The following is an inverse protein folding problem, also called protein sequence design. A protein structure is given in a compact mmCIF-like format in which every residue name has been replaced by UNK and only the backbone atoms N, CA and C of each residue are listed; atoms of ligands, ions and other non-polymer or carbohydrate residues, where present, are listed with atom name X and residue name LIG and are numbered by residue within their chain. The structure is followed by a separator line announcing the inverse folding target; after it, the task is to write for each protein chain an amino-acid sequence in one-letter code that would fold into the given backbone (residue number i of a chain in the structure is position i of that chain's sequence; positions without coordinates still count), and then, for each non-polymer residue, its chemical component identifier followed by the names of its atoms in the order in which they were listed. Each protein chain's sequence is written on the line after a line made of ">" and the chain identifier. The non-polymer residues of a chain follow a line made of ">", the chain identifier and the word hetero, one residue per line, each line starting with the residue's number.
data_IF_863515315685
#
_entry.id   IF_863515315685
#
_cell.length_a   1.000
_cell.length_b   1.000
_cell.length_c   1.000
_cell.angle_alpha   90.00
_cell.angle_beta   90.00
_cell.angle_gamma   90.00
#
_symmetry.space_group_name_H-M   'P 1'
#
loop_
_entity.id
_entity.type
_entity.pdbx_description
1 polymer ?
#
# COMPACT_ATOMS: atom_id res chain seq x y z
N UNK A 1 -4.34 -5.98 34.76
CA UNK A 1 -3.35 -6.47 33.62
C UNK A 1 -3.97 -7.60 32.93
N UNK A 2 -4.15 -7.82 31.41
CA UNK A 2 -4.62 -8.98 30.62
C UNK A 2 -3.57 -9.95 31.17
N UNK A 3 -3.95 -11.19 32.08
CA UNK A 3 -2.91 -12.31 31.67
C UNK A 3 -3.19 -13.34 30.52
N UNK A 4 -1.78 -13.97 29.84
CA UNK A 4 -1.91 -14.79 29.47
C UNK A 4 -1.71 -15.87 29.68
N UNK A 5 -2.78 -17.01 29.71
CA UNK A 5 -2.87 -18.28 30.14
C UNK A 5 -2.86 -19.20 28.93
N UNK A 6 -2.41 -20.58 29.16
CA UNK A 6 -2.37 -21.76 28.47
C UNK A 6 -3.45 -22.59 29.01
N UNK A 7 -4.42 -22.79 28.77
CA UNK A 7 -5.61 -23.86 28.97
C UNK A 7 -5.62 -25.30 28.65
N UNK A 8 -6.24 -26.16 28.89
CA UNK A 8 -5.67 -27.41 27.76
C UNK A 8 -7.70 -27.71 28.01
N UNK A 9 -8.13 -27.75 26.88
CA UNK A 9 -9.90 -27.99 26.58
C UNK A 9 -10.26 -29.81 26.91
N UNK A 10 -10.48 -30.03 27.95
CA UNK A 10 -10.67 -31.51 28.48
C UNK A 10 -11.98 -31.80 27.78
N UNK A 11 -12.72 -31.29 27.70
CA UNK A 11 -14.21 -31.26 26.53
C UNK A 11 -14.31 -32.08 25.24
N UNK A 12 -12.92 -31.58 24.44
CA UNK A 12 -12.48 -32.04 23.34
C UNK A 12 -11.12 -32.80 23.39
N UNK A 13 -11.60 -34.41 23.26
CA UNK A 13 -10.58 -35.06 23.08
C UNK A 13 -10.55 -35.38 22.00
N UNK A 14 -9.27 -36.07 21.28
CA UNK A 14 -8.64 -36.50 20.06
C UNK A 14 -9.29 -37.79 20.24
N UNK A 15 -9.02 -39.16 19.07
CA UNK A 15 -9.26 -40.33 19.07
C UNK A 15 -8.62 -40.84 19.78
N UNK A 16 -7.25 -40.77 20.22
CA UNK A 16 -5.79 -40.80 21.47
C UNK A 16 -5.99 -40.48 22.44
N UNK A 17 -7.22 -39.59 22.88
CA UNK A 17 -7.36 -39.30 24.48
C UNK A 17 -6.46 -37.54 24.42
N UNK A 18 -6.30 -37.43 23.83
CA UNK A 18 -5.33 -35.80 23.58
C UNK A 18 -6.17 -35.02 23.53
N UNK A 19 -6.05 -33.67 24.13
CA UNK A 19 -6.71 -32.37 25.05
C UNK A 19 -5.85 -30.93 23.94
N UNK A 20 -6.68 -30.70 23.25
CA UNK A 20 -6.32 -29.22 22.51
C UNK A 20 -5.99 -28.41 23.40
N UNK A 21 -4.82 -27.35 23.29
CA UNK A 21 -4.28 -26.26 24.21
C UNK A 21 -4.86 -25.28 23.27
N UNK A 22 -4.55 -24.39 24.29
CA UNK A 22 -5.47 -22.44 24.17
C UNK A 22 -4.78 -22.19 24.83
N UNK A 23 -4.14 -20.71 24.55
CA UNK A 23 -3.88 -19.24 24.69
C UNK A 23 -4.99 -18.48 25.10
N UNK A 24 -5.21 -18.14 26.47
CA UNK A 24 -6.38 -17.50 27.05
C UNK A 24 -6.07 -16.13 27.40
N UNK A 25 -6.71 -15.33 27.01
CA UNK A 25 -6.16 -13.71 27.57
C UNK A 25 -8.03 -12.76 27.78
N UNK A 26 -7.85 -11.98 28.33
CA UNK A 26 -8.84 -10.57 28.19
C UNK A 26 -8.41 -9.46 27.46
N UNK A 27 -9.31 -9.13 26.59
CA UNK A 27 -9.46 -7.85 26.15
C UNK A 27 -10.44 -7.12 26.66
N UNK A 28 -10.46 -5.71 27.67
CA UNK A 28 -11.65 -5.41 28.24
C UNK A 28 -11.98 -6.65 29.09
N UNK A 29 -13.62 -6.85 28.71
CA UNK A 29 -14.41 -7.03 29.23
C UNK A 29 -14.56 -8.89 28.66
N UNK A 30 -13.87 -8.88 27.70
CA UNK A 30 -14.18 -10.17 26.08
C UNK A 30 -12.95 -11.19 26.59
N UNK A 31 -13.38 -12.00 26.62
CA UNK A 31 -12.45 -13.64 26.86
C UNK A 31 -12.08 -14.04 24.97
N UNK A 32 -10.90 -13.95 24.61
CA UNK A 32 -10.63 -14.78 23.82
C UNK A 32 -9.49 -15.61 23.92
N UNK A 33 -9.99 -16.65 23.30
CA UNK A 33 -9.60 -18.13 23.41
C UNK A 33 -9.25 -18.58 21.27
N UNK A 34 -7.57 -18.48 21.90
CA UNK A 34 -6.51 -19.29 20.78
C UNK A 34 -6.25 -20.34 20.00
N UNK A 35 -6.14 -21.15 19.45
CA UNK A 35 -5.66 -22.52 19.62
C UNK A 35 -4.35 -22.58 19.30
N UNK A 36 -3.42 -23.57 19.82
CA UNK A 36 -2.51 -23.69 19.78
C UNK A 36 -1.91 -24.39 18.30
N UNK A 37 -3.00 -24.89 18.38
CA UNK A 37 -2.91 -26.32 17.22
C UNK A 37 -2.05 -27.32 17.94
N UNK A 38 -1.91 -27.47 18.30
CA UNK A 38 -1.25 -28.80 19.36
C UNK A 38 -2.42 -29.47 20.43
N UNK A 39 -2.34 -30.63 20.52
CA UNK A 39 -3.06 -31.33 21.07
C UNK A 39 -2.51 -32.28 22.11
N UNK A 40 -2.21 -32.39 23.69
CA UNK A 40 -1.70 -33.29 24.51
C UNK A 40 -2.48 -34.37 25.59
N UNK A 41 -1.83 -35.49 25.77
CA UNK A 41 -2.80 -36.17 27.09
C UNK A 41 -2.81 -35.05 28.13
N UNK A 42 -4.16 -35.41 28.60
CA UNK A 42 -4.15 -34.28 29.97
C UNK A 42 -3.49 -34.85 31.24
N UNK A 43 -2.86 -35.71 31.54
CA UNK A 43 -1.92 -36.30 32.45
C UNK A 43 -0.56 -35.67 32.84
N UNK A 44 -0.22 -35.28 31.44
CA UNK A 44 1.09 -34.52 31.14
C UNK A 44 1.62 -33.07 30.92
N UNK A 45 -0.28 -32.30 31.30
CA UNK A 45 0.10 -31.37 31.31
C UNK A 45 -0.32 -30.55 32.53
N UNK A 46 0.74 -29.50 32.89
CA UNK A 46 0.58 -28.70 34.20
C UNK A 46 -0.58 -27.60 33.97
N UNK A 47 -1.37 -27.07 34.16
CA UNK A 47 -2.42 -26.21 34.01
C UNK A 47 -1.82 -24.77 34.43
N UNK A 48 -0.63 -24.98 35.94
CA UNK A 48 0.26 -23.49 36.77
C UNK A 48 1.20 -23.43 35.80
N UNK A 49 1.96 -23.80 35.54
CA UNK A 49 3.19 -23.03 34.42
C UNK A 49 2.34 -23.27 32.95
N UNK A 50 1.40 -23.86 32.62
CA UNK A 50 0.89 -23.69 30.99
C UNK A 50 2.46 -24.73 30.06
N UNK A 51 2.56 -25.77 31.18
CA UNK A 51 3.28 -26.51 30.26
C UNK A 51 3.42 -27.93 30.30
N UNK A 52 3.95 -29.13 29.09
CA UNK A 52 4.10 -29.90 29.50
C UNK A 52 4.77 -30.43 30.38
N UNK A 53 4.85 -31.23 31.60
CA UNK A 53 5.45 -32.15 31.96
C UNK A 53 6.61 -33.30 31.92
N UNK A 54 7.91 -32.91 31.98
CA UNK A 54 8.79 -34.22 31.61
C UNK A 54 9.98 -33.55 30.30
N UNK A 55 10.57 -34.35 29.87
CA UNK A 55 12.09 -33.99 29.64
C UNK A 55 12.36 -34.45 27.90
N UNK A 56 11.08 -35.30 27.07
CA UNK A 56 10.76 -35.75 26.09
C UNK A 56 11.37 -34.61 24.79
N UNK A 57 11.80 -35.53 23.82
CA UNK A 57 12.02 -33.94 22.67
C UNK A 57 11.09 -33.64 22.37
N UNK A 58 9.90 -34.28 22.38
CA UNK A 58 8.07 -33.56 22.05
C UNK A 58 7.98 -32.70 22.97
N UNK A 59 8.03 -32.99 24.21
CA UNK A 59 7.11 -31.97 25.43
C UNK A 59 8.64 -31.05 25.04
N UNK A 60 9.48 -30.99 24.63
CA UNK A 60 10.13 -29.14 24.91
C UNK A 60 9.90 -28.51 23.55
N UNK A 61 9.55 -29.47 22.42
CA UNK A 61 9.03 -28.65 21.04
C UNK A 61 7.40 -28.42 20.98
N UNK A 62 6.98 -28.88 22.01
CA UNK A 62 5.52 -27.94 22.42
C UNK A 62 5.53 -27.13 23.16
N UNK A 63 6.49 -27.30 24.46
CA UNK A 63 6.61 -26.52 24.80
C UNK A 63 7.11 -25.16 24.26
N UNK A 64 8.38 -25.11 23.44
CA UNK A 64 8.61 -23.66 22.56
C UNK A 64 7.50 -23.08 21.55
N UNK A 65 6.90 -24.07 21.33
CA UNK A 65 5.74 -23.74 20.31
C UNK A 65 5.02 -23.05 21.00
N UNK A 66 4.03 -23.55 22.34
CA UNK A 66 3.61 -22.97 23.28
C UNK A 66 3.51 -21.22 24.16
N UNK A 67 5.25 -21.13 23.96
CA UNK A 67 6.32 -19.60 24.34
C UNK A 67 5.81 -19.01 23.50
N UNK A 68 6.70 -19.40 22.21
CA UNK A 68 6.28 -18.51 20.83
C UNK A 68 4.90 -17.98 20.82
N UNK A 69 4.09 -18.85 20.85
CA UNK A 69 2.92 -18.22 21.40
C UNK A 69 2.19 -17.32 21.75
N UNK A 70 2.74 -17.79 22.75
CA UNK A 70 2.45 -16.61 23.93
C UNK A 70 3.14 -15.25 23.90
N UNK A 71 4.31 -15.83 23.68
CA UNK A 71 4.97 -14.39 23.42
C UNK A 71 4.65 -13.51 22.47
N UNK A 72 4.38 -13.86 21.13
CA UNK A 72 3.51 -13.39 19.87
C UNK A 72 2.28 -12.71 20.32
N UNK A 73 1.26 -13.16 21.64
CA UNK A 73 -0.01 -12.57 22.41
C UNK A 73 0.21 -11.53 22.66
N UNK A 74 1.27 -11.41 23.73
CA UNK A 74 2.05 -10.78 24.54
C UNK A 74 2.76 -9.00 23.72
N UNK A 75 3.55 -9.68 22.88
CA UNK A 75 3.84 -8.67 21.89
C UNK A 75 2.96 -7.93 21.29
N UNK A 76 1.83 -8.02 20.79
CA UNK A 76 0.81 -7.43 19.90
C UNK A 76 -0.02 -6.37 21.54
N UNK A 77 -0.16 -7.49 22.67
CA UNK A 77 -0.85 -6.30 23.92
C UNK A 77 -0.06 -5.63 24.62
N UNK A 78 1.46 -5.74 24.59
CA UNK A 78 2.17 -4.78 24.40
C UNK A 78 2.74 -3.49 23.89
N UNK A 79 2.61 -3.84 22.45
CA UNK A 79 2.53 -3.16 21.45
C UNK A 79 1.81 -2.20 21.72
N UNK A 80 0.37 -2.35 21.50
CA UNK A 80 -0.56 -1.45 21.87
C UNK A 80 -1.06 -0.37 22.80
N UNK A 81 -0.60 -1.47 24.50
CA UNK A 81 -0.67 -0.65 25.61
C UNK A 81 0.17 0.55 25.13
N UNK A 82 2.08 0.40 24.99
CA UNK A 82 2.74 1.58 24.77
C UNK A 82 2.34 2.63 23.98
N UNK A 83 1.56 2.21 22.97
CA UNK A 83 1.16 3.04 21.52
C UNK A 83 -0.48 4.16 22.18
N UNK A 84 -0.85 3.71 24.07
CA UNK A 84 -2.08 4.17 24.45
C UNK A 84 -3.48 3.79 23.22
N UNK A 85 -3.12 2.98 22.55
CA UNK A 85 -4.01 2.61 21.38
C UNK A 85 -5.10 1.51 22.49
N UNK A 86 -6.41 1.33 21.85
CA UNK A 86 -7.39 0.66 22.12
C UNK A 86 -7.33 -0.46 21.25
N UNK A 87 -7.42 -1.88 22.06
CA UNK A 87 -7.17 -2.95 21.24
C UNK A 87 -8.54 -3.68 21.30
N UNK A 88 -9.32 -4.04 20.05
CA UNK A 88 -9.98 -4.75 19.76
C UNK A 88 -10.20 -6.01 19.37
N UNK A 89 -11.16 -6.80 19.98
CA UNK A 89 -10.75 -8.06 18.91
C UNK A 89 -10.38 -7.97 17.33
N UNK A 90 -10.92 -7.78 16.40
CA UNK A 90 -10.81 -7.04 15.16
C UNK A 90 -9.35 -7.58 15.12
N UNK A 91 -9.23 -6.02 15.77
CA UNK A 91 -7.72 -5.36 15.26
C UNK A 91 -6.31 -6.48 15.95
N UNK A 92 -7.00 -6.97 16.90
CA UNK A 92 -6.10 -7.97 17.76
C UNK A 92 -6.02 -9.55 16.86
N UNK A 93 -7.20 -9.65 16.66
CA UNK A 93 -7.24 -11.11 15.34
C UNK A 93 -6.55 -10.76 13.62
N UNK A 94 -6.69 -9.39 13.28
CA UNK A 94 -5.93 -8.43 12.26
C UNK A 94 -4.27 -8.42 12.38
N UNK A 95 -4.05 -8.38 13.29
CA UNK A 95 -2.27 -8.35 13.92
C UNK A 95 -1.72 -9.84 13.83
N UNK A 96 -2.77 -10.48 14.51
CA UNK A 96 -2.37 -12.06 15.37
C UNK A 96 -1.93 -12.86 13.56
N UNK A 97 -2.97 -12.94 13.28
CA UNK A 97 -3.07 -13.24 11.97
C UNK A 97 -2.01 -13.27 10.77
N UNK A 98 -1.96 -11.29 10.47
CA UNK A 98 -1.40 -10.47 9.51
C UNK A 98 -0.39 -9.75 10.33
N UNK A 99 0.64 -10.05 10.48
CA UNK A 99 1.57 -9.82 11.86
C UNK A 99 1.75 -8.41 10.42
N UNK A 100 1.81 -7.21 11.05
CA UNK A 100 2.24 -6.06 9.81
C UNK A 100 4.04 -6.03 10.18
N UNK A 101 4.18 -6.65 9.27
CA UNK A 101 5.72 -6.79 8.67
C UNK A 101 6.14 -5.03 8.02
N UNK A 102 5.51 -4.48 8.38
CA UNK A 102 5.91 -3.32 7.96
C UNK A 102 6.23 -2.06 9.17
N UNK A 103 7.34 -1.75 8.80
CA UNK A 103 7.28 -0.87 10.17
C UNK A 103 6.80 0.63 9.85
N UNK A 104 6.71 0.93 8.90
CA UNK A 104 6.28 2.48 8.37
C UNK A 104 5.22 1.79 7.18
N UNK A 105 4.58 3.13 7.31
CA UNK A 105 3.71 3.00 5.59
C UNK A 105 4.67 2.91 3.98
N UNK A 106 5.39 3.72 4.12
CA UNK A 106 6.52 3.88 3.12
C UNK A 106 7.10 2.50 2.81
N UNK A 107 7.45 1.29 3.95
CA UNK A 107 7.62 -0.02 3.72
C UNK A 107 6.84 -0.80 3.08
N UNK A 108 5.41 -0.41 3.50
CA UNK A 108 4.42 -1.58 2.96
C UNK A 108 3.72 -0.79 1.38
N UNK A 109 4.19 0.31 1.14
CA UNK A 109 3.90 1.16 -0.41
C UNK A 109 5.40 0.34 -1.44
N UNK A 110 6.35 0.17 -0.66
CA UNK A 110 7.45 -0.34 -1.36
C UNK A 110 7.46 -1.80 -2.05
N UNK A 111 6.77 -2.32 -0.93
CA UNK A 111 6.61 -3.93 -1.26
C UNK A 111 5.20 -3.82 -2.18
N UNK A 112 4.46 -2.86 -1.67
CA UNK A 112 3.36 -2.92 -2.90
C UNK A 112 3.36 -2.55 -4.29
N UNK A 113 3.96 -1.39 -4.55
CA UNK A 113 5.04 -1.02 -5.58
C UNK A 113 5.70 -2.42 -6.55
N UNK A 114 6.05 -3.24 -6.45
CA UNK A 114 6.59 -4.30 -6.19
C UNK A 114 5.60 -4.96 -7.42
N UNK A 115 4.51 -5.34 -6.67
CA UNK A 115 3.42 -6.31 -7.54
C UNK A 115 2.68 -5.06 -8.32
N UNK A 116 2.39 -4.11 -7.80
CA UNK A 116 1.21 -3.19 -8.57
C UNK A 116 2.21 -2.29 -10.08
N UNK A 117 3.61 -2.63 -10.34
CA UNK A 117 4.31 -1.90 -11.19
C UNK A 117 4.20 -3.13 -12.43
N UNK A 118 3.42 -4.08 -12.28
CA UNK A 118 3.38 -5.58 -13.08
C UNK A 118 1.93 -4.94 -13.68
N UNK A 119 0.78 -4.11 -13.74
CA UNK A 119 -0.27 -3.84 -13.28
C UNK A 119 -0.34 -2.50 -14.39
N UNK A 120 0.53 -2.00 -14.33
CA UNK A 120 0.64 -0.06 -15.34
C UNK A 120 2.04 -0.21 -16.27
N UNK A 121 1.46 0.93 -17.03
CA UNK A 121 2.29 1.19 -17.67
C UNK A 121 3.71 2.02 -17.33
N UNK A 122 4.80 2.11 -17.84
CA UNK A 122 6.21 2.72 -17.48
C UNK A 122 6.37 4.37 -16.42
N UNK A 123 5.39 4.84 -17.46
CA UNK A 123 5.21 6.18 -17.30
C UNK A 123 4.55 6.69 -16.28
N UNK A 124 3.27 5.41 -15.90
CA UNK A 124 2.75 5.68 -15.12
C UNK A 124 3.51 5.64 -13.50
N UNK A 125 4.13 4.24 -13.63
CA UNK A 125 5.34 3.63 -12.87
C UNK A 125 5.89 5.03 -12.47
N UNK A 126 6.53 5.54 -13.51
CA UNK A 126 7.68 6.74 -12.89
C UNK A 126 6.97 7.79 -12.25
N UNK A 127 5.57 8.15 -12.64
CA UNK A 127 4.59 9.13 -11.43
C UNK A 127 4.40 8.70 -10.46
N UNK A 128 4.60 7.24 -10.25
CA UNK A 128 3.62 7.14 -8.60
C UNK A 128 5.29 6.83 -8.19
N UNK A 129 6.39 6.20 -8.51
CA UNK A 129 7.51 6.37 -8.04
C UNK A 129 7.84 8.28 -7.33
N UNK A 130 7.79 9.26 -8.01
CA UNK A 130 8.00 10.56 -7.69
C UNK A 130 7.47 11.22 -6.85
N UNK A 131 5.64 10.76 -7.07
CA UNK A 131 4.42 11.37 -6.02
C UNK A 131 5.12 10.65 -4.51
N UNK A 132 5.56 9.56 -4.06
CA UNK A 132 5.69 8.61 -2.96
C UNK A 132 6.84 9.27 -2.51
N UNK A 133 7.91 9.28 -3.40
CA UNK A 133 9.23 9.84 -2.85
C UNK A 133 8.74 11.37 -2.02
N UNK A 134 8.08 12.17 -3.13
CA UNK A 134 7.82 13.65 -1.93
C UNK A 134 7.13 13.03 -1.21
N UNK A 135 5.94 12.18 -0.95
CA UNK A 135 5.10 11.94 0.33
C UNK A 135 6.01 11.49 1.65
N UNK A 136 7.02 10.68 0.97
CA UNK A 136 8.17 10.16 2.11
C UNK A 136 9.09 11.19 2.59
N UNK A 137 9.25 12.42 1.54
CA UNK A 137 10.46 13.80 1.97
C UNK A 137 9.94 14.24 3.25
N UNK A 138 7.89 14.45 3.41
CA UNK A 138 7.54 15.43 4.43
C UNK A 138 7.47 14.69 5.52
N UNK A 139 7.04 13.39 5.48
CA UNK A 139 7.44 11.82 6.80
C UNK A 139 7.82 11.51 6.43
N UNK A 140 8.95 10.41 6.47
CA UNK A 140 9.74 9.59 6.70
C UNK A 140 9.34 8.48 7.82
N UNK A 141 8.62 8.62 8.42
CA UNK A 141 8.17 7.33 9.44
C UNK A 141 6.98 7.74 9.85
N UNK A 142 6.12 8.16 8.97
CA UNK A 142 4.78 7.64 8.78
C UNK A 142 4.15 6.64 9.08
N UNK A 143 3.55 6.18 10.28
CA UNK A 143 2.69 5.41 10.99
C UNK A 143 1.15 4.98 9.78
N UNK A 144 0.71 3.95 9.89
CA UNK A 144 -0.48 3.77 9.42
C UNK A 144 -1.76 4.57 10.32
N UNK A 145 -1.72 4.81 11.83
CA UNK A 145 -2.23 5.38 12.34
C UNK A 145 -2.42 6.78 12.08
N UNK A 146 -1.56 7.70 11.17
CA UNK A 146 -1.53 9.40 11.14
C UNK A 146 -1.66 9.53 9.98
N UNK A 147 -2.09 8.07 8.92
CA UNK A 147 -3.02 8.58 8.34
C UNK A 147 -4.84 9.23 8.55
N UNK A 148 -4.64 10.35 8.59
CA UNK A 148 -5.92 10.74 8.94
C UNK A 148 -6.53 11.97 8.36
N UNK A 149 -7.15 12.36 7.95
CA UNK A 149 -7.86 13.32 6.34
C UNK A 149 -7.51 14.62 7.18
N UNK A 150 -6.94 14.81 8.11
CA UNK A 150 -6.41 16.40 8.38
C UNK A 150 -4.91 16.22 7.95
N UNK A 151 -4.09 15.26 8.43
CA UNK A 151 -2.82 14.83 7.45
C UNK A 151 -3.07 14.72 6.43
N UNK A 152 -4.08 14.22 5.03
CA UNK A 152 -3.97 14.46 3.94
C UNK A 152 -4.27 15.59 3.57
N UNK A 153 -5.00 16.82 4.63
CA UNK A 153 -5.08 18.02 4.29
C UNK A 153 -3.77 19.15 3.70
N UNK A 154 -3.07 18.69 5.27
CA UNK A 154 -1.87 19.35 5.57
C UNK A 154 -0.98 18.70 4.49
N UNK A 155 -0.61 17.49 4.44
CA UNK A 155 -0.03 17.24 2.78
C UNK A 155 -0.11 18.23 1.89
N UNK A 156 -1.38 18.53 1.08
CA UNK A 156 -1.90 19.10 0.38
C UNK A 156 -1.93 20.24 0.05
N UNK A 157 -2.04 20.74 1.50
CA UNK A 157 -0.88 22.43 1.92
C UNK A 157 0.45 22.38 1.83
N UNK A 158 1.16 21.67 2.11
CA UNK A 158 2.48 21.50 2.03
C UNK A 158 2.80 21.48 0.54
N UNK A 159 2.09 20.51 -0.44
CA UNK A 159 2.43 20.74 -1.78
C UNK A 159 2.38 21.71 -1.99
N UNK A 160 1.26 22.66 -2.15
CA UNK A 160 1.01 23.92 -3.22
C UNK A 160 1.84 25.20 -2.28
N UNK A 161 2.09 24.91 -1.08
CA UNK A 161 2.71 26.26 -0.48
C UNK A 161 4.57 26.35 -0.49
N UNK A 162 4.88 24.99 -0.38
CA UNK A 162 6.35 24.70 -0.03
C UNK A 162 6.82 23.89 -1.17
N UNK A 163 6.00 22.92 -2.22
CA UNK A 163 6.48 22.43 -3.16
C UNK A 163 6.19 23.46 -4.54
N UNK A 164 6.01 24.60 -4.31
CA UNK A 164 5.24 25.29 -5.60
C UNK A 164 4.23 24.33 -6.63
N UNK A 165 3.73 23.45 -5.89
CA UNK A 165 2.84 22.52 -7.31
C UNK A 165 1.95 23.32 -7.15
N UNK A 166 0.95 23.39 -8.30
CA UNK A 166 -0.31 23.77 -9.26
C UNK A 166 -1.38 22.86 -8.38
N UNK A 167 -2.58 22.91 -8.45
CA UNK A 167 -3.82 22.77 -7.51
C UNK A 167 -3.67 21.49 -8.17
N UNK A 168 -3.92 21.44 -9.63
CA UNK A 168 -4.39 20.51 -10.71
C UNK A 168 -3.21 19.46 -10.38
N UNK A 169 -1.80 19.54 -10.29
CA UNK A 169 -0.80 18.40 -9.84
C UNK A 169 -0.65 18.36 -8.67
N UNK A 170 -1.20 18.90 -7.58
CA UNK A 170 -1.07 18.50 -6.24
C UNK A 170 -2.42 17.48 -6.02
N UNK A 171 -3.64 17.48 -6.69
CA UNK A 171 -5.07 16.98 -6.97
C UNK A 171 -4.45 15.47 -7.75
N UNK A 172 -3.82 15.67 -8.63
CA UNK A 172 -3.24 14.63 -9.45
C UNK A 172 -2.57 13.99 -8.43
N UNK A 173 -1.23 14.20 -7.59
CA UNK A 173 -0.58 13.76 -6.81
C UNK A 173 -1.77 12.50 -5.47
N UNK A 174 -2.07 13.42 -5.01
CA UNK A 174 -3.10 13.01 -3.88
C UNK A 174 -3.97 11.72 -4.66
N UNK A 175 -4.69 11.42 -5.70
CA UNK A 175 -5.27 10.59 -6.22
C UNK A 175 -4.10 9.39 -6.44
N UNK A 176 -2.91 9.49 -6.59
CA UNK A 176 -1.86 8.43 -6.65
C UNK A 176 -1.86 7.78 -4.91
N UNK A 177 -2.09 8.63 -4.39
CA UNK A 177 -2.04 8.49 -2.29
C UNK A 177 -2.89 7.45 -2.18
N UNK A 178 -4.09 8.03 -2.85
CA UNK A 178 -5.57 7.06 -2.16
C UNK A 178 -5.18 5.66 -3.14
N UNK A 179 -4.51 5.79 -4.04
CA UNK A 179 -4.29 3.94 -4.40
C UNK A 179 -3.95 3.31 -3.15
N UNK A 180 -2.34 3.84 -3.06
CA UNK A 180 -2.26 3.21 -1.59
C UNK A 180 -2.72 3.10 -0.17
N UNK A 181 -3.49 4.39 -0.24
CA UNK A 181 -4.05 4.58 1.04
C UNK A 181 -4.94 3.49 1.00
N UNK A 182 -6.09 3.19 -0.16
CA UNK A 182 -6.65 2.27 -0.13
C UNK A 182 -6.45 0.66 -0.20
N UNK A 183 -5.35 0.72 -0.70
CA UNK A 183 -4.68 -0.97 -0.26
C UNK A 183 -4.44 -1.38 0.68
N UNK A 184 -3.79 -0.54 1.53
CA UNK A 184 -3.69 -0.24 3.08
C UNK A 184 -4.82 -0.44 3.77
N UNK A 185 -5.90 -0.42 3.81
CA UNK A 185 -7.16 0.12 4.16
C UNK A 185 -7.61 -1.57 3.77
N UNK A 186 -7.96 -1.58 2.42
CA UNK A 186 -8.18 -3.29 2.17
C UNK A 186 -7.75 -4.55 2.82
N UNK A 187 -6.20 -4.06 3.14
CA UNK A 187 -5.24 -4.99 3.42
C UNK A 187 -4.94 -5.21 5.08
N UNK A 188 -6.05 -4.16 5.58
CA UNK A 188 -6.39 -3.67 7.14
C UNK A 188 -5.39 -3.01 7.79
N UNK A 189 -4.43 -2.46 7.36
CA UNK A 189 -3.83 -1.97 8.10
C UNK A 189 -3.81 -0.45 8.70
N UNK A 190 -5.21 -0.09 7.71
CA UNK A 190 -5.45 1.42 8.69
C UNK A 190 -7.44 0.91 8.93
N UNK A 191 -8.15 1.14 9.87
CA UNK A 191 -9.23 0.83 10.35
C UNK A 191 -10.14 1.54 9.59
N UNK A 192 -10.08 2.64 9.27
CA UNK A 192 -10.68 3.98 8.83
C UNK A 192 -10.24 4.26 7.18
N UNK A 193 -10.83 4.36 5.84
CA UNK A 193 -10.18 5.41 4.87
C UNK A 193 -10.27 6.77 4.98
N UNK A 194 -9.11 7.02 5.29
CA UNK A 194 -9.44 8.64 5.39
C UNK A 194 -9.95 9.56 4.10
N UNK A 195 -9.78 9.01 2.87
CA UNK A 195 -10.12 9.15 1.88
C UNK A 195 -12.03 9.40 1.41
N UNK A 196 -12.48 8.63 2.72
CA UNK A 196 -14.02 8.79 2.70
C UNK A 196 -14.48 10.13 2.60
N UNK A 197 -13.48 10.70 3.92
CA UNK A 197 -13.71 12.50 4.10
C UNK A 197 -12.81 13.32 3.45
N UNK A 198 -11.47 13.02 3.16
CA UNK A 198 -10.41 13.62 2.17
C UNK A 198 -10.99 13.56 1.09
N UNK A 199 -12.07 14.70 0.21
CA UNK A 199 -12.11 14.59 -1.16
C UNK A 199 -11.24 15.36 -2.23
N UNK A 200 -11.00 14.48 -3.28
CA UNK A 200 -9.89 14.89 -4.37
C UNK A 200 -10.93 16.05 -5.34
N UNK A 201 -10.48 17.28 -5.17
CA UNK A 201 -11.26 17.96 -6.50
C UNK A 201 -10.64 17.91 -8.01
N UNK A 202 -11.73 17.59 -8.61
CA UNK A 202 -11.80 17.60 -10.04
C UNK A 202 -11.20 18.92 -10.74
N UNK A 203 -10.33 19.36 -11.22
CA UNK A 203 -10.33 20.42 -11.16
C UNK A 203 -10.07 20.48 -13.01
N UNK A 204 -11.06 21.11 -13.58
CA UNK A 204 -11.20 20.94 -15.53
C UNK A 204 -9.96 21.91 -15.47
N UNK A 205 -8.73 21.71 -16.45
CA UNK A 205 -8.01 22.50 -17.23
C UNK A 205 -8.15 23.24 -18.11
N UNK A 206 -7.95 24.37 -18.53
CA UNK A 206 -8.22 25.47 -19.21
C UNK A 206 -7.58 24.65 -20.42
N UNK A 207 -8.28 24.31 -21.68
CA UNK A 207 -8.00 23.81 -22.92
C UNK A 207 -7.60 24.94 -23.69
N UNK A 208 -5.76 25.11 -24.39
CA UNK A 208 -5.72 26.19 -25.30
C UNK A 208 -5.71 25.32 -26.57
N UNK A 209 -6.34 25.51 -27.66
CA UNK A 209 -6.32 25.12 -28.68
C UNK A 209 -5.95 25.95 -29.94
N UNK A 210 -5.46 25.69 -31.11
CA UNK A 210 -5.10 26.27 -32.18
C UNK A 210 -6.39 26.52 -32.91
N UNK A 211 -6.67 27.97 -33.30
CA UNK A 211 -7.40 28.08 -34.32
C UNK A 211 -7.16 27.76 -35.66
N UNK A 212 -8.41 27.54 -36.62
CA UNK A 212 -7.53 27.05 -37.86
C UNK A 212 -6.80 27.85 -38.89
N UNK A 213 -6.71 29.27 -38.29
CA UNK A 213 -5.77 30.16 -39.19
C UNK A 213 -4.40 29.99 -38.28
N UNK A 214 -4.09 29.80 -36.89
CA UNK A 214 -3.12 29.32 -36.40
C UNK A 214 -2.15 28.13 -36.99
N UNK A 215 -3.29 26.91 -37.05
CA UNK A 215 -2.78 25.75 -37.74
C UNK A 215 -2.49 25.75 -39.29
N UNK A 216 -2.81 26.75 -40.11
CA UNK A 216 -2.44 26.73 -41.39
C UNK A 216 -1.40 27.96 -41.32
N UNK A 217 -1.02 28.34 -40.32
CA UNK A 217 0.43 29.00 -40.30
C UNK A 217 1.60 28.18 -40.25
N UNK A 218 1.36 26.89 -38.84
CA UNK A 218 2.13 25.96 -39.33
C UNK A 218 2.33 24.82 -40.25
N UNK A 219 1.40 25.26 -41.52
CA UNK A 219 1.36 24.52 -42.54
C UNK A 219 2.08 25.01 -43.45
N UNK A 220 2.08 26.22 -43.84
CA UNK A 220 2.84 27.27 -44.00
C UNK A 220 4.43 27.28 -44.33
N UNK A 221 4.58 27.05 -42.48
CA UNK A 221 5.99 27.35 -42.22
C UNK A 221 6.78 25.88 -42.74
N UNK A 222 6.14 24.76 -42.54
CA UNK A 222 6.41 23.57 -43.08
C UNK A 222 6.66 23.01 -44.25
N UNK A 223 6.03 23.97 -45.48
CA UNK A 223 6.31 24.31 -46.99
C UNK A 223 7.68 24.74 -47.15
N UNK A 224 7.13 25.94 -46.09
CA UNK A 224 8.79 26.87 -46.36
C UNK A 224 10.14 26.37 -46.44
N UNK A 225 10.23 25.20 -45.76
CA UNK A 225 11.75 24.73 -45.32
C UNK A 225 12.57 25.36 -44.48
N UNK A 226 12.49 26.30 -43.54
CA UNK A 226 13.21 27.36 -43.33
C UNK A 226 13.68 26.70 -41.87
N UNK A 227 13.21 26.08 -41.42
CA UNK A 227 13.06 25.41 -40.35
C UNK A 227 14.87 24.35 -39.92
N UNK A 228 15.52 24.24 -38.72
CA UNK A 228 16.30 23.32 -39.12
C UNK A 228 15.51 21.81 -38.93
N UNK A 229 16.59 21.11 -39.73
CA UNK A 229 16.15 19.41 -39.55
C UNK A 229 15.14 18.66 -38.88
N UNK A 230 15.70 18.96 -37.18
CA UNK A 230 14.98 18.40 -36.08
C UNK A 230 13.67 19.10 -36.20
N UNK A 231 14.02 20.54 -36.22
CA UNK A 231 12.53 21.07 -35.80
C UNK A 231 11.20 21.04 -37.46
N UNK A 232 11.85 21.13 -38.33
CA UNK A 232 11.02 20.16 -39.73
C UNK A 232 10.61 19.01 -39.66
N UNK A 233 10.96 17.90 -38.98
CA UNK A 233 10.81 17.00 -38.61
C UNK A 233 9.71 17.24 -37.39
N UNK A 234 9.72 17.43 -36.40
CA UNK A 234 8.96 17.73 -35.05
C UNK A 234 7.45 18.42 -35.94
N UNK A 235 7.82 19.29 -36.63
CA UNK A 235 6.71 20.03 -37.06
C UNK A 235 6.03 19.26 -37.95
N UNK A 236 6.45 18.25 -38.58
CA UNK A 236 5.63 17.78 -39.84
C UNK A 236 4.96 16.23 -39.10
N UNK A 237 5.72 15.92 -37.76
CA UNK A 237 5.22 14.99 -36.82
C UNK A 237 3.81 15.69 -36.69
N UNK A 238 3.81 16.85 -35.67
CA UNK A 238 2.75 17.50 -35.11
C UNK A 238 1.23 17.87 -35.94
N UNK A 239 1.69 18.28 -36.97
CA UNK A 239 0.24 18.62 -38.45
C UNK A 239 0.44 16.90 -38.29
N UNK A 240 1.05 16.08 -38.65
CA UNK A 240 0.44 14.61 -38.86
C UNK A 240 -0.35 14.29 -37.86
N UNK A 241 -0.09 14.75 -36.50
CA UNK A 241 -1.12 14.42 -35.25
C UNK A 241 -2.08 15.16 -34.93
N UNK A 242 -2.57 16.72 -35.64
CA UNK A 242 -3.45 17.52 -35.91
C UNK A 242 -4.46 16.82 -36.87
N UNK A 243 -4.30 16.43 -38.39
CA UNK A 243 -4.69 15.95 -39.40
C UNK A 243 -5.26 14.53 -38.97
N UNK A 244 -5.02 14.03 -38.80
CA UNK A 244 -5.31 12.14 -38.22
C UNK A 244 -5.98 12.15 -36.72
N UNK A 245 -5.62 13.26 -36.10
CA UNK A 245 -6.34 13.15 -34.48
C UNK A 245 -5.46 11.91 -33.97
N UNK A 246 -4.46 11.40 -34.40
CA UNK A 246 -3.69 10.07 -33.52
C UNK A 246 -3.11 11.01 -32.33
N UNK A 247 -3.17 9.87 -31.42
CA UNK A 247 -2.33 9.82 -29.91
C UNK A 247 -0.91 10.39 -30.43
N UNK A 248 0.19 10.88 -29.58
CA UNK A 248 1.46 10.62 -30.01
C UNK A 248 2.04 9.64 -29.79
N UNK A 249 1.67 8.40 -28.95
CA UNK A 249 2.22 6.83 -29.01
C UNK A 249 1.45 6.00 -30.58
N UNK A 250 0.57 6.69 -30.33
CA UNK A 250 -0.45 5.96 -31.92
C UNK A 250 0.97 6.49 -33.08
N UNK A 251 0.92 8.02 -33.37
CA UNK A 251 1.52 8.25 -34.15
C UNK A 251 3.35 8.15 -34.67
N UNK A 252 3.52 7.85 -33.23
CA UNK A 252 5.14 7.03 -33.41
C UNK A 252 5.24 5.36 -33.59
N UNK A 253 4.00 4.95 -33.35
CA UNK A 253 3.88 3.42 -33.77
C UNK A 253 3.69 3.27 -35.15
N UNK A 254 2.69 4.01 -35.64
CA UNK A 254 2.88 4.25 -37.26
C UNK A 254 3.72 4.86 -38.21
N UNK A 255 4.56 5.68 -37.63
CA UNK A 255 5.73 5.95 -38.32
C UNK A 255 6.73 4.90 -38.42
N UNK A 256 6.88 3.87 -37.08
CA UNK A 256 7.69 3.00 -37.61
C UNK A 256 7.63 1.70 -37.76
N UNK A 257 6.24 1.56 -38.11
CA UNK A 257 5.29 0.21 -38.84
C UNK A 257 5.40 0.96 -40.41
N UNK A 258 5.58 1.96 -40.58
CA UNK A 258 5.41 2.39 -42.27
C UNK A 258 6.72 3.16 -42.88
N UNK A 259 8.08 2.68 -42.53
CA UNK A 259 8.78 3.36 -42.44
C UNK A 259 10.45 3.38 -42.22
N UNK A 260 11.05 3.18 -42.71
CA UNK A 260 12.31 3.17 -42.64
C UNK A 260 12.76 3.72 -41.25
N UNK A 261 12.92 2.59 -40.79
CA UNK A 261 13.76 2.76 -39.33
C UNK A 261 14.72 3.66 -38.80
N UNK A 262 15.15 4.70 -40.06
CA UNK A 262 15.80 5.48 -39.99
C UNK A 262 15.71 7.32 -39.26
N UNK A 263 14.26 7.11 -39.44
CA UNK A 263 13.49 8.49 -38.92
C UNK A 263 13.29 8.55 -37.65
N UNK A 264 13.20 7.74 -36.89
CA UNK A 264 12.53 8.22 -35.27
C UNK A 264 14.03 7.67 -34.18
N UNK A 265 14.92 7.41 -34.86
CA UNK A 265 16.04 6.83 -33.63
C UNK A 265 16.19 8.59 -33.10
N UNK A 266 15.30 9.42 -32.17
CA UNK A 266 15.95 10.56 -31.41
C UNK A 266 15.47 10.23 -30.18
#
# INVERSE_FOLDING_TARGET
>A
MSTVRVIQNKQRLTKEGNAPLYITFYLGKEKLMLPCKVSVPAAKFDEKSGLLKGNSKEAKDINLIVSNLKARVNDILVKFRLRNQALTKDIFMREYNNPSDYKTFHDFVKEHMKTYSRRIEMGTFKHHLSCMKKFKAYNELLQFQDLTPDYLTDYLIYMKKELGNTEITAQRNMSTIKIYVTAAYRKGYIEENPFQEFHIKRIKSDVDYLTEEELMQFVQLYYQRTLPEKLQLTLAFFLCMCFTSMHITDARMFCIEQGNNDVLTY
#
